data_IF_780704385037
#
_entry.id   IF_780704385037
#
_cell.length_a   1.000
_cell.length_b   1.000
_cell.length_c   1.000
_cell.angle_alpha   90.00
_cell.angle_beta   90.00
_cell.angle_gamma   90.00
#
_symmetry.space_group_name_H-M   'P 1'
#
loop_
_entity.id
_entity.type
_entity.pdbx_description
1 polymer ?
#
# COMPACT_ATOMS: atom_id res chain seq x y z
N UNK A 1 -43.56 21.25 40.71
CA UNK A 1 -44.37 20.64 41.80
C UNK A 1 -45.80 20.90 41.23
N UNK A 2 -46.75 19.62 41.21
CA UNK A 2 -46.70 18.37 41.79
C UNK A 2 -47.28 16.95 40.92
N UNK A 3 -47.15 16.26 41.04
CA UNK A 3 -47.51 14.83 41.81
C UNK A 3 -48.17 13.81 40.35
N UNK A 4 -47.76 12.64 40.58
CA UNK A 4 -47.50 11.60 41.56
C UNK A 4 -48.37 10.19 40.69
N UNK A 5 -47.71 9.13 40.36
CA UNK A 5 -48.46 8.03 41.28
C UNK A 5 -47.69 6.51 40.88
N UNK A 6 -47.47 5.84 40.88
CA UNK A 6 -46.62 5.10 40.63
C UNK A 6 -48.59 3.49 41.52
N UNK A 7 -48.90 2.70 41.46
CA UNK A 7 -48.42 1.52 41.50
C UNK A 7 -48.81 -0.22 40.80
N UNK A 8 -47.36 -1.16 40.96
CA UNK A 8 -47.44 -2.60 41.30
C UNK A 8 -48.38 -3.40 40.69
N UNK A 9 -48.33 -4.39 40.77
CA UNK A 9 -48.44 -5.92 40.68
C UNK A 9 -47.32 -7.23 40.20
N UNK A 10 -47.36 -7.81 41.11
CA UNK A 10 -46.43 -8.63 41.41
C UNK A 10 -47.54 -10.04 40.67
N UNK A 11 -46.74 -11.11 40.40
CA UNK A 11 -46.65 -12.59 40.98
C UNK A 11 -45.79 -13.39 40.28
N UNK A 12 -45.11 -14.25 40.46
CA UNK A 12 -43.91 -15.55 40.46
C UNK A 12 -44.61 -16.79 40.45
N UNK A 13 -43.64 -17.24 40.10
CA UNK A 13 -43.78 -18.53 40.25
C UNK A 13 -42.39 -19.52 39.91
N UNK A 14 -42.01 -20.09 41.18
CA UNK A 14 -40.67 -20.89 41.12
C UNK A 14 -41.03 -22.63 40.46
N UNK A 15 -39.52 -23.11 40.32
CA UNK A 15 -39.76 -24.47 40.23
C UNK A 15 -38.46 -25.01 39.82
N UNK A 16 -37.53 -25.16 40.46
CA UNK A 16 -36.40 -25.95 40.24
C UNK A 16 -36.61 -27.55 40.91
N UNK A 17 -35.49 -28.93 40.54
CA UNK A 17 -34.87 -28.94 39.53
C UNK A 17 -35.20 -30.81 39.15
N UNK A 18 -34.79 -31.08 37.82
CA UNK A 18 -34.23 -32.31 37.71
C UNK A 18 -32.72 -32.42 37.01
N UNK A 19 -31.95 -33.44 37.59
CA UNK A 19 -30.45 -33.90 37.11
C UNK A 19 -30.71 -35.23 36.90
N UNK A 20 -29.70 -35.48 35.41
CA UNK A 20 -29.84 -37.05 35.34
C UNK A 20 -28.63 -36.79 34.20
N UNK A 21 -27.20 -37.49 34.81
CA UNK A 21 -26.40 -37.82 34.25
C UNK A 21 -25.79 -38.53 32.81
N UNK A 22 -25.63 -38.29 31.92
CA UNK A 22 -25.08 -39.49 30.76
C UNK A 22 -23.70 -38.77 30.10
N UNK A 23 -22.99 -39.26 30.87
CA UNK A 23 -21.76 -39.42 29.69
C UNK A 23 -22.11 -39.94 28.51
N UNK A 24 -20.83 -39.41 27.33
CA UNK A 24 -20.54 -39.87 26.02
C UNK A 24 -19.83 -39.25 25.42
N UNK A 25 -18.78 -40.05 25.66
CA UNK A 25 -17.45 -40.00 25.09
C UNK A 25 -17.70 -39.68 23.68
N UNK A 26 -17.29 -38.67 22.92
CA UNK A 26 -17.37 -38.51 21.41
C UNK A 26 -16.51 -38.46 20.64
N UNK A 27 -15.41 -39.25 20.30
CA UNK A 27 -14.47 -39.63 19.39
C UNK A 27 -14.35 -38.26 18.40
N UNK A 28 -13.35 -37.48 18.59
CA UNK A 28 -13.15 -36.21 17.96
C UNK A 28 -12.38 -36.67 16.69
N UNK A 29 -13.35 -37.10 15.63
CA UNK A 29 -12.79 -37.12 14.01
C UNK A 29 -12.78 -36.06 13.51
N UNK A 30 -11.33 -35.88 13.29
CA UNK A 30 -10.46 -34.71 12.40
C UNK A 30 -10.99 -34.89 11.29
N UNK A 31 -12.00 -33.63 11.34
CA UNK A 31 -12.88 -33.64 9.46
C UNK A 31 -11.56 -32.98 8.78
N UNK A 32 -12.11 -33.79 7.61
CA UNK A 32 -10.62 -33.87 6.33
C UNK A 32 -11.25 -32.23 5.95
N UNK A 33 -10.28 -31.28 5.33
CA UNK A 33 -10.40 -30.05 4.56
C UNK A 33 -11.88 -30.62 3.74
N UNK A 34 -13.21 -29.83 3.70
CA UNK A 34 -14.50 -29.63 3.42
C UNK A 34 -14.16 -29.21 1.92
N UNK A 35 -14.15 -30.38 0.84
CA UNK A 35 -14.30 -30.14 -0.64
C UNK A 35 -15.58 -29.17 -0.64
N UNK A 36 -15.60 -27.78 -1.41
CA UNK A 36 -16.55 -26.64 -1.09
C UNK A 36 -17.37 -27.46 -2.35
N UNK A 37 -18.30 -28.20 -2.61
CA UNK A 37 -19.41 -28.27 -3.83
C UNK A 37 -20.17 -27.59 -3.91
N UNK A 38 -20.05 -26.56 -5.35
CA UNK A 38 -21.58 -26.10 -6.23
C UNK A 38 -21.46 -24.40 -6.68
N UNK A 39 -20.28 -24.17 -6.67
CA UNK A 39 -20.13 -22.62 -7.39
C UNK A 39 -19.37 -22.99 -8.98
N UNK A 40 -20.19 -22.65 -10.29
CA UNK A 40 -19.80 -23.17 -11.29
C UNK A 40 -18.99 -21.61 -11.27
N UNK A 41 -17.64 -21.30 -11.15
CA UNK A 41 -16.74 -20.70 -11.14
C UNK A 41 -16.23 -20.17 -12.47
N UNK A 42 -16.30 -19.84 -13.42
CA UNK A 42 -15.82 -19.17 -14.86
C UNK A 42 -14.96 -18.18 -14.49
N UNK A 43 -13.80 -18.38 -14.35
CA UNK A 43 -12.27 -18.35 -14.10
C UNK A 43 -11.90 -16.76 -14.88
N UNK A 44 -12.14 -15.99 -16.45
CA UNK A 44 -12.21 -15.13 -16.76
C UNK A 44 -13.41 -14.07 -16.58
N UNK A 45 -14.37 -14.37 -15.99
CA UNK A 45 -15.84 -13.77 -15.59
C UNK A 45 -15.88 -13.41 -14.33
N UNK A 46 -15.19 -14.17 -13.63
CA UNK A 46 -15.21 -13.50 -12.03
C UNK A 46 -13.90 -12.23 -11.52
N UNK A 47 -12.62 -12.29 -12.51
CA UNK A 47 -12.15 -10.80 -12.57
C UNK A 47 -12.52 -9.81 -12.49
N UNK A 48 -13.24 -9.60 -14.14
CA UNK A 48 -14.12 -8.42 -14.68
C UNK A 48 -15.67 -8.37 -13.90
N UNK A 49 -16.17 -9.47 -13.24
CA UNK A 49 -17.34 -8.68 -12.24
C UNK A 49 -16.58 -8.29 -11.12
N UNK A 50 -15.95 -8.65 -10.58
CA UNK A 50 -15.29 -7.70 -9.01
C UNK A 50 -15.17 -7.05 -9.53
N UNK A 51 -14.20 -6.91 -10.88
CA UNK A 51 -13.60 -5.15 -10.97
C UNK A 51 -15.02 -4.20 -11.20
N UNK A 52 -16.08 -4.59 -11.98
CA UNK A 52 -17.52 -4.24 -12.32
C UNK A 52 -17.74 -3.75 -10.92
N UNK A 53 -18.17 -4.40 -9.90
CA UNK A 53 -18.31 -4.06 -8.38
C UNK A 53 -17.82 -3.36 -8.05
N UNK A 54 -16.39 -2.72 -8.17
CA UNK A 54 -15.39 -2.17 -6.93
C UNK A 54 -15.75 -0.87 -8.12
N UNK A 55 -15.59 -0.81 -9.54
CA UNK A 55 -15.14 0.11 -9.78
C UNK A 55 -16.17 1.45 -9.52
N UNK A 56 -17.17 1.78 -9.14
CA UNK A 56 -18.31 2.64 -8.93
C UNK A 56 -17.55 3.11 -7.49
N UNK A 57 -17.28 2.33 -6.22
CA UNK A 57 -16.73 2.74 -5.08
C UNK A 57 -16.05 3.61 -4.76
N UNK A 58 -16.19 4.93 -4.51
CA UNK A 58 -15.07 5.52 -4.17
C UNK A 58 -14.42 7.08 -5.62
N UNK A 59 -15.33 6.45 -6.34
CA UNK A 59 -14.83 7.27 -7.75
C UNK A 59 -15.71 8.71 -8.13
N UNK A 60 -14.57 9.78 -7.88
CA UNK A 60 -15.05 10.80 -7.68
C UNK A 60 -15.75 11.63 -9.75
N UNK A 61 -17.10 11.76 -9.44
CA UNK A 61 -17.90 12.00 -10.35
C UNK A 61 -16.77 13.45 -11.46
N UNK A 62 -16.49 14.53 -11.03
CA UNK A 62 -15.72 15.38 -11.66
C UNK A 62 -14.58 14.94 -12.66
N UNK A 63 -13.34 14.40 -11.99
CA UNK A 63 -11.98 13.90 -12.00
C UNK A 63 -12.00 12.60 -12.25
N UNK A 64 -12.75 11.45 -12.12
CA UNK A 64 -12.91 10.16 -12.46
C UNK A 64 -12.01 9.27 -11.63
N UNK A 65 -11.01 10.00 -11.13
CA UNK A 65 -9.88 9.36 -9.72
C UNK A 65 -10.92 8.89 -8.79
N UNK A 66 -10.28 8.10 -7.92
CA UNK A 66 -10.33 7.48 -6.65
C UNK A 66 -10.49 8.29 -5.33
N UNK A 67 -11.61 8.18 -4.37
CA UNK A 67 -11.02 9.14 -3.48
C UNK A 67 -11.23 7.75 -2.02
N UNK A 68 -10.57 7.22 -1.73
CA UNK A 68 -11.06 5.81 -0.95
C UNK A 68 -9.92 6.39 0.08
N UNK A 69 -10.51 7.47 0.99
CA UNK A 69 -9.50 7.72 2.13
C UNK A 69 -9.60 6.66 3.51
N UNK A 70 -8.62 6.02 3.69
CA UNK A 70 -8.78 5.13 5.17
C UNK A 70 -9.76 5.52 6.18
N UNK A 71 -10.59 4.80 6.38
CA UNK A 71 -11.71 4.85 7.57
C UNK A 71 -12.81 6.33 6.97
N UNK A 72 -12.84 6.56 5.50
CA UNK A 72 -14.20 6.98 4.81
C UNK A 72 -14.95 6.08 4.49
N UNK A 73 -16.51 6.54 4.36
CA UNK A 73 -17.45 6.06 4.05
C UNK A 73 -17.23 5.25 2.49
N UNK A 74 -16.36 5.75 1.56
CA UNK A 74 -15.90 4.77 0.51
C UNK A 74 -14.84 3.75 1.15
N UNK A 75 -14.08 3.65 1.93
CA UNK A 75 -12.81 2.53 2.93
C UNK A 75 -13.98 1.64 3.21
N UNK A 76 -15.15 2.34 4.11
CA UNK A 76 -16.00 1.06 4.28
C UNK A 76 -16.68 0.41 3.18
N UNK A 77 -16.96 0.91 2.92
CA UNK A 77 -17.65 0.44 1.23
C UNK A 77 -16.56 -1.00 0.63
N UNK A 78 -15.77 -0.16 0.62
CA UNK A 78 -14.69 -1.25 0.10
C UNK A 78 -14.38 -2.16 1.46
N UNK A 79 -14.15 -2.80 2.45
CA UNK A 79 -13.86 -2.86 3.03
C UNK A 79 -15.48 -4.14 3.33
N UNK A 80 -16.47 -3.86 2.87
CA UNK A 80 -17.82 -4.39 2.90
C UNK A 80 -17.66 -5.11 2.03
N UNK A 81 -17.40 -5.07 0.80
CA UNK A 81 -17.22 -5.47 -1.01
C UNK A 81 -16.13 -6.89 -0.60
N UNK A 82 -14.99 -6.46 0.21
CA UNK A 82 -13.73 -7.85 0.07
C UNK A 82 -14.38 -8.48 1.21
N UNK A 83 -15.16 -8.17 2.76
CA UNK A 83 -15.73 -9.75 3.33
C UNK A 83 -16.82 -10.07 2.84
N UNK A 84 -17.75 -9.35 1.92
CA UNK A 84 -19.08 -10.29 0.74
C UNK A 84 -18.19 -11.16 -0.37
N UNK A 85 -17.05 -10.80 -0.55
CA UNK A 85 -16.30 -11.67 -1.84
C UNK A 85 -15.76 -12.42 -0.95
N UNK A 86 -15.22 -12.73 0.14
CA UNK A 86 -14.61 -13.92 1.28
C UNK A 86 -15.83 -14.68 1.47
N UNK A 87 -16.96 -13.91 2.55
CA UNK A 87 -17.97 -15.23 2.33
C UNK A 87 -18.14 -15.93 1.42
N UNK A 88 -18.66 -14.99 0.54
CA UNK A 88 -18.82 -15.87 -1.07
C UNK A 88 -18.54 -16.88 -1.62
N UNK A 89 -17.01 -17.07 -1.33
CA UNK A 89 -16.09 -18.35 -1.04
C UNK A 89 -15.82 -19.22 -0.31
N UNK A 90 -16.44 -19.07 1.08
CA UNK A 90 -16.67 -19.70 2.36
C UNK A 90 -15.26 -19.03 3.12
N UNK A 91 -14.66 -18.49 2.21
CA UNK A 91 -13.63 -18.19 3.26
C UNK A 91 -13.75 -17.73 4.89
N UNK A 92 -12.97 -17.65 5.86
CA UNK A 92 -13.05 -17.11 7.37
C UNK A 92 -12.99 -15.90 7.01
N UNK A 93 -13.91 -14.69 7.08
CA UNK A 93 -12.71 -13.34 7.25
C UNK A 93 -12.48 -13.09 8.72
N UNK A 94 -12.09 -12.29 9.08
CA UNK A 94 -10.88 -11.56 10.09
C UNK A 94 -10.79 -10.05 10.32
N UNK A 95 -11.20 -9.37 11.28
CA UNK A 95 -10.56 -7.75 11.12
C UNK A 95 -9.12 -7.86 12.10
N UNK A 96 -8.36 -7.53 11.88
CA UNK A 96 -7.14 -7.55 12.76
C UNK A 96 -7.03 -6.14 13.55
N UNK A 97 -6.46 -6.38 15.19
CA UNK A 97 -6.67 -5.14 15.58
C UNK A 97 -6.02 -4.00 14.96
N UNK A 98 -5.33 -3.67 14.10
CA UNK A 98 -4.62 -2.68 13.09
C UNK A 98 -5.71 -1.98 12.22
N UNK A 99 -6.90 -3.11 11.80
CA UNK A 99 -7.97 -3.03 10.94
C UNK A 99 -7.56 -3.42 9.41
N UNK A 100 -6.16 -4.36 9.48
CA UNK A 100 -5.98 -5.01 8.09
C UNK A 100 -7.28 -6.18 8.08
N UNK A 101 -8.05 -6.35 6.75
CA UNK A 101 -8.55 -7.60 6.91
C UNK A 101 -7.93 -8.87 6.03
N UNK A 102 -8.95 -9.84 6.53
CA UNK A 102 -7.87 -11.12 6.26
C UNK A 102 -9.19 -12.08 5.79
N UNK A 103 -8.87 -12.71 4.63
CA UNK A 103 -9.72 -14.03 4.11
C UNK A 103 -9.11 -14.95 4.18
N UNK A 104 -9.50 -16.07 4.98
CA UNK A 104 -8.87 -17.56 5.12
C UNK A 104 -9.47 -18.47 4.38
N UNK A 105 -8.43 -19.75 3.71
CA UNK A 105 -8.86 -21.17 3.43
C UNK A 105 -8.00 -21.62 4.27
N UNK A 106 -8.37 -22.77 4.85
CA UNK A 106 -7.83 -23.64 5.92
C UNK A 106 -7.99 -22.95 7.38
N UNK A 107 -7.07 -23.45 8.20
CA UNK A 107 -7.22 -23.07 9.76
C UNK A 107 -5.72 -21.86 9.86
N UNK A 108 -6.21 -20.89 10.55
CA UNK A 108 -5.36 -19.43 10.40
C UNK A 108 -4.48 -19.84 11.97
N UNK A 109 -4.73 -20.96 12.92
CA UNK A 109 -3.60 -21.16 13.37
C UNK A 109 -2.80 -22.44 12.86
N UNK A 110 -2.96 -22.85 12.14
CA UNK A 110 -1.88 -23.90 11.05
C UNK A 110 -0.43 -23.52 11.16
N UNK A 111 -0.12 -22.33 11.06
CA UNK A 111 0.99 -21.50 10.69
C UNK A 111 1.04 -22.10 9.25
N UNK A 112 2.39 -21.52 8.78
CA UNK A 112 3.09 -21.60 7.73
C UNK A 112 1.85 -21.45 6.44
N UNK A 113 1.47 -20.42 6.37
CA UNK A 113 0.83 -20.03 5.28
C UNK A 113 0.59 -19.25 4.56
N UNK A 114 0.32 -19.62 2.87
CA UNK A 114 0.46 -18.45 1.91
C UNK A 114 -0.48 -17.47 2.02
N UNK A 115 -0.05 -16.18 1.88
CA UNK A 115 -1.08 -15.25 1.91
C UNK A 115 -0.58 -14.27 1.14
N UNK A 116 -1.43 -13.41 0.42
CA UNK A 116 -1.98 -12.66 -0.70
C UNK A 116 -2.56 -11.92 -0.93
N UNK A 117 -2.34 -10.36 -1.65
CA UNK A 117 -3.46 -9.24 -1.85
C UNK A 117 -2.72 -8.27 -1.42
N UNK A 118 -2.86 -7.00 -1.24
CA UNK A 118 -2.76 -5.62 -1.70
C UNK A 118 -3.68 -4.70 -0.58
N UNK A 119 -3.83 -3.58 -1.07
CA UNK A 119 -4.67 -2.44 -0.58
C UNK A 119 -6.35 -2.22 -1.42
N UNK A 120 -7.04 -1.08 -0.58
CA UNK A 120 -8.23 -0.74 -1.51
C UNK A 120 -8.32 0.77 -1.51
N UNK A 121 -7.89 1.24 -0.43
CA UNK A 121 -7.59 2.52 -0.18
C UNK A 121 -6.72 3.07 -1.04
N UNK A 122 -6.65 4.69 -1.65
CA UNK A 122 -6.16 5.47 -2.72
C UNK A 122 -5.72 6.60 -2.22
N UNK A 123 -4.39 6.99 -3.00
CA UNK A 123 -4.31 8.78 -3.35
C UNK A 123 -5.22 9.34 -3.16
N UNK A 124 -5.58 10.93 -3.37
CA UNK A 124 -6.43 11.76 -3.92
C UNK A 124 -6.91 11.67 -5.50
N UNK A 125 -7.55 11.30 -6.06
CA UNK A 125 -7.88 11.25 -7.80
C UNK A 125 -7.08 10.16 -7.52
N UNK A 126 -6.64 9.06 -7.68
CA UNK A 126 -5.72 8.36 -7.72
C UNK A 126 -6.59 7.31 -9.04
N UNK A 127 -5.38 6.61 -9.27
CA UNK A 127 -6.18 5.51 -10.83
C UNK A 127 -6.89 4.32 -9.91
N UNK A 128 -7.50 3.24 -10.38
CA UNK A 128 -8.13 1.54 -10.57
C UNK A 128 -7.53 0.90 -10.44
N UNK A 129 -6.51 0.73 -10.30
CA UNK A 129 -5.26 -0.49 -10.53
C UNK A 129 -4.33 -0.26 -9.33
N UNK A 130 -3.84 0.61 -8.96
CA UNK A 130 -3.22 0.99 -7.47
C UNK A 130 -4.19 0.30 -6.10
N UNK A 131 -3.31 -0.85 -5.76
CA UNK A 131 -4.01 -1.70 -4.96
C UNK A 131 -5.14 -2.58 -5.36
N UNK A 132 -6.24 -2.30 -5.61
CA UNK A 132 -6.93 -2.85 -5.57
C UNK A 132 -6.98 -4.03 -7.09
N UNK A 133 -6.25 -3.90 -7.89
CA UNK A 133 -5.75 -4.89 -8.99
C UNK A 133 -5.05 -6.32 -8.13
N UNK A 134 -4.13 -6.14 -6.99
CA UNK A 134 -3.86 -7.29 -6.43
C UNK A 134 -4.80 -7.95 -5.41
N UNK A 135 -5.70 -7.13 -4.81
CA UNK A 135 -6.42 -8.05 -4.05
C UNK A 135 -7.71 -8.51 -5.18
N UNK A 136 -8.10 -7.81 -6.35
CA UNK A 136 -9.28 -8.53 -7.24
C UNK A 136 -8.73 -9.68 -7.76
N UNK A 137 -7.28 -9.54 -8.19
CA UNK A 137 -6.64 -10.41 -8.45
C UNK A 137 -6.47 -11.67 -7.83
N UNK A 138 -6.38 -11.51 -6.42
CA UNK A 138 -5.85 -12.37 -5.34
C UNK A 138 -7.35 -13.55 -5.16
N UNK A 139 -8.66 -12.69 -5.58
CA UNK A 139 -10.03 -13.83 -5.40
C UNK A 139 -10.01 -14.57 -6.44
N UNK A 140 -9.71 -13.82 -7.57
CA UNK A 140 -9.85 -14.54 -8.89
C UNK A 140 -8.67 -15.70 -9.25
N UNK A 141 -7.71 -15.01 -8.55
CA UNK A 141 -6.22 -16.59 -8.50
C UNK A 141 -7.36 -17.76 -7.86
N UNK A 142 -7.60 -17.26 -6.75
CA UNK A 142 -8.41 -18.61 -5.94
C UNK A 142 -9.42 -19.26 -6.43
N UNK A 143 -9.99 -18.20 -7.12
CA UNK A 143 -11.36 -18.86 -7.98
C UNK A 143 -10.70 -19.99 -9.29
N UNK A 144 -9.85 -19.38 -9.71
CA UNK A 144 -8.93 -20.45 -10.50
C UNK A 144 -8.15 -21.30 -10.37
N UNK A 145 -7.82 -21.94 -9.03
CA UNK A 145 -7.01 -22.65 -8.47
C UNK A 145 -8.50 -23.74 -7.94
N UNK A 146 -9.50 -22.90 -7.95
CA UNK A 146 -10.46 -23.95 -7.55
C UNK A 146 -11.20 -24.94 -8.62
N UNK A 147 -11.20 -23.73 -9.74
CA UNK A 147 -11.71 -24.54 -11.07
C UNK A 147 -10.86 -25.04 -11.77
N UNK A 148 -9.39 -25.55 -11.49
CA UNK A 148 -8.63 -26.24 -11.70
C UNK A 148 -8.27 -27.78 -10.61
N UNK A 149 -9.08 -27.53 -9.61
CA UNK A 149 -9.34 -29.24 -8.59
C UNK A 149 -7.95 -28.81 -8.26
N UNK A 150 -7.27 -27.69 -7.42
CA UNK A 150 -6.34 -27.60 -6.74
C UNK A 150 -6.76 -28.03 -5.39
N UNK A 151 -5.79 -28.93 -5.14
CA UNK A 151 -5.51 -29.44 -3.14
C UNK A 151 -4.71 -28.47 -2.42
N UNK A 152 -4.81 -27.80 -1.24
CA UNK A 152 -4.58 -26.76 -0.38
C UNK A 152 -4.13 -27.85 0.32
N UNK A 153 -2.24 -27.64 0.59
CA UNK A 153 -1.78 -28.19 1.98
C UNK A 153 -1.06 -26.96 2.81
N UNK A 154 -1.08 -26.40 2.42
CA UNK A 154 -1.23 -25.31 3.64
C UNK A 154 -2.24 -24.19 3.64
N UNK A 155 -2.44 -23.57 4.40
CA UNK A 155 -3.57 -22.50 4.31
C UNK A 155 -3.20 -20.89 3.78
N UNK A 156 -4.28 -20.72 2.83
CA UNK A 156 -3.95 -19.57 2.39
C UNK A 156 -4.86 -17.98 2.78
N UNK A 157 -4.37 -17.03 3.03
CA UNK A 157 -4.83 -15.98 3.01
C UNK A 157 -5.00 -14.85 1.50
N UNK A 158 -6.01 -14.11 2.01
CA UNK A 158 -5.92 -12.63 1.49
C UNK A 158 -6.11 -11.88 2.15
N UNK A 159 -5.23 -10.95 2.15
CA UNK A 159 -5.42 -9.57 2.86
C UNK A 159 -5.72 -8.66 1.80
N UNK A 160 -6.46 -7.03 2.81
CA UNK A 160 -6.84 -6.05 2.61
C UNK A 160 -6.02 -5.13 3.67
N UNK A 161 -4.50 -4.44 3.08
CA UNK A 161 -3.93 -3.60 4.13
C UNK A 161 -5.17 -2.29 4.76
N UNK A 162 -4.74 -1.74 5.36
CA UNK A 162 -5.82 -0.49 5.28
C UNK A 162 -4.86 0.82 5.68
N UNK A 163 -4.63 1.85 4.96
CA UNK A 163 -4.09 3.28 5.01
C UNK A 163 -2.78 2.59 4.43
N UNK A 164 -2.43 2.11 3.38
CA UNK A 164 -1.75 1.97 2.52
C UNK A 164 -0.85 3.18 2.04
N UNK A 165 -1.50 4.15 1.42
CA UNK A 165 -1.55 5.42 0.31
C UNK A 165 -0.93 6.30 1.43
N UNK A 166 -1.33 6.24 2.66
CA UNK A 166 -1.55 7.46 3.58
C UNK A 166 -2.02 8.83 2.91
N UNK A 167 -2.57 8.70 2.24
CA UNK A 167 -3.35 10.06 1.80
C UNK A 167 -4.08 10.85 2.44
N UNK A 168 -4.60 10.00 3.55
CA UNK A 168 -5.61 10.88 4.90
C UNK A 168 -4.34 11.74 6.14
N UNK A 169 -3.40 10.43 6.44
CA UNK A 169 -2.75 10.91 7.85
C UNK A 169 -1.18 11.11 7.50
N UNK A 170 -1.44 11.36 6.39
CA UNK A 170 0.40 11.80 5.60
C UNK A 170 1.41 10.71 5.92
N UNK A 171 0.96 9.32 6.17
CA UNK A 171 1.74 8.21 6.64
C UNK A 171 1.38 6.74 5.93
N UNK A 172 2.16 6.33 4.63
CA UNK A 172 1.67 5.61 4.09
C UNK A 172 1.80 3.88 4.75
N UNK A 173 1.53 2.96 4.66
CA UNK A 173 1.12 1.46 4.88
C UNK A 173 0.92 1.35 6.50
N UNK A 174 0.36 2.35 7.14
CA UNK A 174 -0.06 2.26 8.34
C UNK A 174 -0.34 1.19 8.84
N UNK A 175 -1.21 0.29 8.20
CA UNK A 175 -1.79 -1.15 8.51
C UNK A 175 -0.68 -2.24 8.78
N UNK A 176 -0.12 -2.17 7.76
CA UNK A 176 1.17 -3.09 7.78
C UNK A 176 2.34 -2.94 9.04
N UNK A 177 2.68 -1.57 9.02
CA UNK A 177 3.30 -0.73 10.19
C UNK A 177 3.29 -1.14 11.46
N UNK A 178 1.97 -0.45 11.49
CA UNK A 178 1.35 -1.32 12.97
C UNK A 178 1.74 -2.70 13.58
N UNK A 179 1.61 -3.88 12.05
CA UNK A 179 1.13 -5.08 12.65
C UNK A 179 2.99 -5.12 12.71
N UNK A 180 3.47 -4.77 12.22
CA UNK A 180 5.23 -5.41 11.85
C UNK A 180 6.05 -4.67 12.79
N UNK A 181 4.72 -3.50 13.81
CA UNK A 181 5.59 -2.91 14.78
C UNK A 181 6.55 -1.85 14.42
N UNK A 182 6.62 -1.20 13.04
CA UNK A 182 7.07 -0.35 12.75
C UNK A 182 6.47 1.27 12.52
N UNK A 183 5.74 1.25 12.98
CA UNK A 183 4.61 2.48 13.46
C UNK A 183 4.77 1.94 15.10
N UNK A 184 4.85 2.91 16.45
CA UNK A 184 5.17 2.67 17.58
C UNK A 184 3.08 3.32 17.27
N UNK A 185 2.40 2.78 18.88
CA UNK A 185 1.23 3.01 18.78
C UNK A 185 0.99 4.63 19.14
N UNK A 186 2.23 4.74 19.83
CA UNK A 186 2.23 6.31 20.64
C UNK A 186 2.02 7.24 19.20
N UNK A 187 3.11 7.33 18.01
CA UNK A 187 3.18 7.78 16.90
C UNK A 187 1.97 7.73 16.20
N UNK A 188 1.48 6.68 15.90
CA UNK A 188 0.01 6.10 15.67
C UNK A 188 -1.23 6.99 16.13
N UNK A 189 -1.23 7.78 17.16
CA UNK A 189 -2.07 8.22 17.93
C UNK A 189 -1.93 9.73 18.13
N UNK A 190 -0.96 10.15 17.13
CA UNK A 190 -0.33 11.49 16.82
C UNK A 190 -0.84 11.80 15.55
N UNK A 191 -0.79 11.09 14.32
CA UNK A 191 -1.62 11.15 13.40
C UNK A 191 -3.20 11.98 13.17
N UNK A 192 -2.47 12.86 12.28
CA UNK A 192 -3.96 13.98 12.23
C UNK A 192 -4.26 13.83 10.67
N UNK A 193 -5.20 14.01 10.01
CA UNK A 193 -5.76 14.12 9.10
C UNK A 193 -6.10 15.76 8.71
N UNK A 194 -5.74 16.51 7.58
CA UNK A 194 -5.96 18.05 7.60
C UNK A 194 -6.95 18.65 8.24
N UNK A 195 -7.94 18.43 8.55
CA UNK A 195 -9.26 18.68 9.44
C UNK A 195 -8.90 18.80 10.74
N UNK A 196 -8.03 17.72 11.24
CA UNK A 196 -7.56 17.69 12.60
C UNK A 196 -7.55 16.61 13.45
N UNK A 197 -8.57 15.46 12.42
CA UNK A 197 -9.29 14.52 13.08
C UNK A 197 -8.06 13.18 13.56
N UNK A 198 -7.40 12.80 14.63
CA UNK A 198 -7.01 11.37 15.30
C UNK A 198 -7.01 10.19 14.02
N UNK A 199 -6.31 9.80 14.50
CA UNK A 199 -6.47 7.95 12.96
C UNK A 199 -6.99 7.19 14.31
N UNK A 200 -6.85 7.24 15.86
CA UNK A 200 -8.10 6.49 16.42
C UNK A 200 -9.76 6.80 16.23
N UNK A 201 -9.84 8.39 16.73
CA UNK A 201 -10.80 8.92 16.41
C UNK A 201 -11.90 8.68 15.07
N UNK A 202 -11.03 8.57 14.12
CA UNK A 202 -11.21 8.04 12.66
C UNK A 202 -11.75 6.59 12.78
N UNK A 203 -10.84 5.53 13.26
CA UNK A 203 -11.03 4.04 13.99
C UNK A 203 -12.28 3.83 14.29
N UNK A 204 -12.64 4.68 15.90
CA UNK A 204 -13.50 4.84 16.28
C UNK A 204 -14.80 5.22 15.78
N UNK A 205 -15.03 6.07 14.91
CA UNK A 205 -15.72 6.41 14.26
C UNK A 205 -16.18 5.52 13.17
N UNK A 206 -15.53 4.92 12.17
CA UNK A 206 -15.62 3.65 11.87
C UNK A 206 -16.19 2.13 12.15
N UNK A 207 -16.53 1.96 13.39
CA UNK A 207 -16.58 1.32 14.28
C UNK A 207 -15.61 0.40 15.12
N UNK A 208 -14.22 0.63 14.81
CA UNK A 208 -12.97 0.04 15.41
C UNK A 208 -12.64 0.42 16.61
N UNK A 209 -11.93 -0.40 17.25
CA UNK A 209 -11.42 0.01 18.27
C UNK A 209 -9.90 -0.15 18.16
N UNK A 210 -9.29 2.06 18.84
CA UNK A 210 -8.18 1.85 18.76
C UNK A 210 -7.28 1.60 19.71
N UNK A 211 -8.06 1.22 20.72
CA UNK A 211 -7.38 0.71 22.03
C UNK A 211 -6.40 -0.11 22.19
N UNK A 212 -6.88 -1.27 20.70
CA UNK A 212 -6.28 -2.45 20.87
C UNK A 212 -4.91 -2.34 19.49
N UNK A 213 -4.85 -1.07 18.77
CA UNK A 213 -3.67 -0.94 17.98
C UNK A 213 -2.45 -1.73 18.48
N UNK A 214 -1.90 -1.62 16.99
CA UNK A 214 0.15 -2.02 17.35
C UNK A 214 0.63 -3.50 17.52
N UNK A 215 1.90 -3.79 17.52
CA UNK A 215 2.14 -4.86 16.30
C UNK A 215 0.96 -6.13 17.03
N UNK A 216 1.52 -7.31 15.90
CA UNK A 216 0.95 -8.61 16.30
C UNK A 216 1.73 -9.49 15.57
N UNK A 217 2.74 -9.44 16.02
CA UNK A 217 3.83 -10.72 15.86
C UNK A 217 3.00 -12.17 15.89
N UNK A 218 1.92 -12.53 16.51
CA UNK A 218 1.65 -14.17 16.52
C UNK A 218 1.00 -13.72 15.02
N UNK A 219 0.32 -13.11 14.37
CA UNK A 219 -0.31 -12.84 13.08
C UNK A 219 0.60 -13.42 12.47
N UNK A 220 1.80 -12.38 12.36
CA UNK A 220 3.03 -12.39 11.04
C UNK A 220 3.81 -13.79 11.49
N UNK A 221 4.16 -14.58 12.52
CA UNK A 221 4.94 -15.30 12.81
C UNK A 221 3.92 -16.72 12.40
N UNK A 222 2.27 -16.53 11.52
CA UNK A 222 1.43 -17.90 11.16
C UNK A 222 1.86 -17.84 9.66
N UNK A 223 2.32 -16.65 8.71
CA UNK A 223 2.48 -17.01 7.71
C UNK A 223 4.19 -17.32 7.16
N UNK A 224 4.32 -17.98 6.57
CA UNK A 224 5.31 -18.86 5.47
C UNK A 224 5.75 -18.31 4.57
N UNK A 225 4.99 -17.07 4.23
CA UNK A 225 5.18 -16.62 2.35
C UNK A 225 4.22 -15.33 2.60
N UNK A 226 4.27 -14.43 1.74
CA UNK A 226 3.40 -13.09 1.64
C UNK A 226 4.39 -13.04 0.16
N UNK A 227 3.12 -12.87 -0.72
CA UNK A 227 3.53 -12.59 -2.40
C UNK A 227 1.97 -11.38 -2.62
N UNK A 228 2.54 -10.08 -2.98
CA UNK A 228 1.54 -8.77 -3.57
C UNK A 228 1.63 -9.14 -4.75
N UNK A 229 0.76 -8.90 -5.71
CA UNK A 229 0.54 -8.48 -7.15
C UNK A 229 0.15 -7.32 -6.88
N UNK A 230 0.68 -6.42 -8.31
CA UNK A 230 0.67 -5.18 -8.02
C UNK A 230 0.61 -4.61 -9.69
N UNK A 231 0.24 -3.16 -9.68
CA UNK A 231 0.23 -2.80 -11.01
C UNK A 231 1.94 -2.05 -10.96
N UNK A 232 2.22 -2.00 -12.49
CA UNK A 232 3.66 -1.14 -12.62
C UNK A 232 3.63 0.03 -12.28
N UNK A 233 3.69 0.87 -11.59
CA UNK A 233 3.89 1.91 -11.74
C UNK A 233 5.31 2.65 -12.19
N UNK A 234 5.73 2.04 -13.15
CA UNK A 234 6.62 2.47 -14.11
C UNK A 234 6.38 1.66 -15.76
N UNK A 235 7.43 2.13 -16.38
CA UNK A 235 7.48 1.07 -17.73
C UNK A 235 8.12 -0.01 -17.94
N UNK A 236 8.81 -0.34 -17.41
CA UNK A 236 10.07 -1.49 -18.29
C UNK A 236 9.20 -2.42 -18.66
N UNK A 237 8.19 -3.12 -17.86
CA UNK A 237 7.43 -4.45 -18.76
C UNK A 237 6.90 -4.11 -19.98
N UNK A 238 6.26 -2.57 -20.36
CA UNK A 238 5.76 -2.13 -21.70
C UNK A 238 6.96 -1.94 -22.59
N UNK A 239 8.54 -1.36 -21.83
CA UNK A 239 9.45 -1.52 -22.87
C UNK A 239 9.80 -3.06 -23.39
N UNK A 240 10.20 -4.08 -22.42
CA UNK A 240 10.48 -5.21 -22.65
C UNK A 240 9.06 -6.51 -23.50
N UNK A 241 7.81 -5.76 -23.47
CA UNK A 241 6.75 -6.46 -24.09
C UNK A 241 6.24 -7.58 -22.77
N UNK A 242 6.56 -7.46 -22.01
CA UNK A 242 5.88 -8.38 -20.62
C UNK A 242 5.16 -8.29 -20.08
N UNK A 243 4.06 -8.92 -20.09
CA UNK A 243 2.80 -8.50 -19.34
C UNK A 243 2.61 -8.67 -18.05
N UNK A 244 3.78 -9.62 -17.22
CA UNK A 244 4.22 -9.97 -16.10
C UNK A 244 5.37 -9.79 -15.48
N UNK A 245 5.72 -9.14 -14.41
CA UNK A 245 7.53 -9.45 -13.86
C UNK A 245 7.40 -9.75 -12.43
N UNK A 246 8.60 -9.92 -11.92
CA UNK A 246 8.79 -10.38 -11.02
C UNK A 246 9.68 -9.12 -10.00
N UNK A 247 9.38 -9.10 -8.74
CA UNK A 247 10.41 -7.78 -8.39
C UNK A 247 11.43 -8.06 -7.63
N UNK A 248 12.13 -7.51 -7.61
CA UNK A 248 13.65 -7.47 -7.36
C UNK A 248 13.68 -6.92 -5.98
N UNK A 249 13.48 -5.45 -5.63
CA UNK A 249 13.36 -4.78 -4.51
C UNK A 249 12.75 -3.48 -4.53
N UNK A 250 12.56 -2.77 -3.85
CA UNK A 250 12.00 -1.68 -3.18
C UNK A 250 13.10 -0.65 -3.28
N UNK A 251 13.40 0.33 -4.54
CA UNK A 251 14.62 1.32 -4.66
C UNK A 251 15.35 2.01 -2.62
N UNK A 252 16.05 2.62 -2.57
CA UNK A 252 16.09 3.42 -1.34
C UNK A 252 15.83 4.94 -1.79
N UNK A 253 15.05 5.30 -1.02
CA UNK A 253 14.69 6.48 -1.15
C UNK A 253 14.57 7.67 -0.09
N UNK A 254 14.69 8.97 -0.61
CA UNK A 254 14.46 10.10 0.91
C UNK A 254 13.70 10.74 0.31
N UNK A 255 13.62 11.89 1.49
CA UNK A 255 13.03 13.31 1.48
C UNK A 255 14.87 14.49 2.04
N UNK A 256 14.56 15.41 1.35
CA UNK A 256 15.36 16.52 1.55
C UNK A 256 14.45 17.95 1.70
N UNK A 257 14.43 18.69 2.97
CA UNK A 257 14.43 19.83 2.71
C UNK A 257 15.94 20.87 2.44
N UNK A 258 15.43 22.07 1.71
CA UNK A 258 16.81 22.76 1.26
C UNK A 258 15.88 24.42 1.65
N UNK A 259 16.50 24.97 2.85
CA UNK A 259 15.84 26.48 3.21
C UNK A 259 17.16 27.16 2.50
N UNK A 260 16.65 27.83 1.48
CA UNK A 260 17.28 29.67 0.64
C UNK A 260 17.29 30.53 1.33
N UNK A 261 17.62 31.47 2.24
CA UNK A 261 17.73 32.48 3.08
C UNK A 261 18.58 33.73 2.38
N UNK A 262 17.55 34.27 1.57
CA UNK A 262 17.89 36.02 1.48
C UNK A 262 17.71 37.15 2.18
N UNK A 263 17.21 38.15 1.39
CA UNK A 263 17.10 39.42 2.02
C UNK A 263 15.42 39.71 1.01
N UNK A 264 14.82 40.18 1.92
CA UNK A 264 13.54 40.53 1.53
C UNK A 264 13.87 42.10 0.92
N UNK A 265 13.09 42.07 -0.03
CA UNK A 265 13.19 43.74 -0.53
C UNK A 265 12.19 44.21 -1.65
N UNK A 266 12.21 45.44 -2.46
CA UNK A 266 11.38 45.44 -3.27
C UNK A 266 11.50 45.49 -4.75
N UNK A 267 10.55 44.44 -5.35
CA UNK A 267 10.87 44.10 -6.96
C UNK A 267 11.34 45.34 -7.71
N UNK A 268 10.59 46.29 -7.76
CA UNK A 268 10.71 47.18 -8.74
C UNK A 268 11.73 48.41 -8.33
N UNK A 269 12.44 48.55 -7.42
CA UNK A 269 13.28 49.88 -7.03
C UNK A 269 14.76 48.88 -6.85
N UNK A 270 14.99 47.84 -5.91
CA UNK A 270 16.44 47.52 -5.81
C UNK A 270 16.57 46.64 -7.48
N UNK A 271 17.98 47.32 -7.00
CA UNK A 271 19.11 47.26 -8.45
C UNK A 271 19.48 45.42 -8.29
N UNK A 272 19.62 45.03 -8.95
CA UNK A 272 20.18 43.25 -9.66
C UNK A 272 21.27 43.40 -9.07
N UNK A 273 22.47 44.02 -8.81
CA UNK A 273 23.89 44.14 -8.19
C UNK A 273 23.42 43.41 -6.49
N UNK A 274 22.09 44.59 -6.52
CA UNK A 274 22.27 44.18 -4.45
C UNK A 274 21.11 43.58 -4.35
N UNK A 275 20.31 42.26 -4.73
CA UNK A 275 19.91 41.85 -4.69
C UNK A 275 20.35 40.32 -3.79
N UNK A 276 19.96 40.12 -2.65
CA UNK A 276 20.22 38.37 -2.71
C UNK A 276 18.76 37.57 -2.39
N UNK A 277 18.52 37.42 -4.29
CA UNK A 277 17.00 36.88 -4.45
C UNK A 277 17.48 35.27 -3.70
N UNK A 278 16.85 34.57 -3.20
CA UNK A 278 17.04 32.94 -2.78
C UNK A 278 15.90 32.44 -3.88
N UNK A 279 15.24 32.90 -4.68
CA UNK A 279 14.42 32.46 -5.84
C UNK A 279 15.40 31.76 -6.95
N UNK A 280 16.04 32.85 -7.58
CA UNK A 280 16.97 32.18 -8.20
C UNK A 280 17.78 30.89 -8.04
N UNK A 281 18.71 30.98 -6.59
CA UNK A 281 19.15 30.06 -6.43
C UNK A 281 18.45 28.73 -6.06
N UNK A 282 16.85 28.35 -6.00
CA UNK A 282 16.39 27.55 -5.85
C UNK A 282 16.40 27.19 -7.16
N UNK A 283 15.91 28.23 -8.23
CA UNK A 283 15.33 27.53 -9.35
C UNK A 283 16.70 27.11 -10.03
N UNK A 284 18.28 27.30 -10.02
CA UNK A 284 19.42 26.86 -10.21
C UNK A 284 19.65 25.62 -9.87
N UNK A 285 19.15 24.93 -8.40
CA UNK A 285 18.69 23.96 -7.91
C UNK A 285 17.92 23.28 -7.98
N UNK A 286 17.08 23.56 -8.34
CA UNK A 286 15.94 22.66 -9.42
C UNK A 286 16.45 21.88 -10.32
N UNK A 287 16.83 23.07 -11.33
CA UNK A 287 17.91 22.70 -13.11
C UNK A 287 19.14 21.57 -12.28
N UNK A 288 19.92 21.75 -11.70
CA UNK A 288 20.99 20.99 -11.68
C UNK A 288 20.52 19.65 -10.99
N UNK A 289 19.53 19.28 -10.24
CA UNK A 289 18.74 18.42 -9.30
C UNK A 289 18.45 17.26 -10.80
N UNK A 290 17.73 17.79 -12.14
CA UNK A 290 17.49 17.40 -13.10
C UNK A 290 19.25 16.94 -13.92
N UNK A 291 19.81 17.96 -13.82
CA UNK A 291 21.44 16.97 -14.29
C UNK A 291 21.88 16.00 -13.80
N UNK A 292 21.87 16.18 -12.31
CA UNK A 292 22.61 14.83 -11.24
C UNK A 292 21.81 13.81 -11.65
N UNK A 293 20.19 13.85 -11.94
CA UNK A 293 19.20 12.73 -11.85
C UNK A 293 19.54 12.15 -13.16
N UNK A 294 19.87 12.98 -14.78
CA UNK A 294 20.31 12.25 -15.45
C UNK A 294 21.47 11.48 -16.02
N UNK A 295 22.64 12.21 -14.74
CA UNK A 295 24.04 11.50 -14.99
C UNK A 295 24.03 10.75 -14.34
N UNK A 296 23.80 10.46 -13.16
CA UNK A 296 23.11 9.24 -12.09
C UNK A 296 22.33 7.54 -12.57
N UNK A 297 21.39 8.01 -13.71
CA UNK A 297 19.87 7.25 -13.91
C UNK A 297 19.53 7.31 -12.83
N UNK A 298 19.63 8.16 -11.68
CA UNK A 298 18.03 8.32 -10.17
C UNK A 298 17.15 9.03 -10.63
N UNK A 299 16.16 9.25 -9.84
CA UNK A 299 15.24 10.59 -9.76
C UNK A 299 15.58 11.49 -8.63
N UNK A 300 15.09 12.57 -9.49
CA UNK A 300 15.14 13.72 -8.40
C UNK A 300 14.10 14.63 -8.62
N UNK A 301 13.22 15.22 -7.64
CA UNK A 301 12.04 15.80 -7.96
C UNK A 301 11.72 16.91 -6.55
N UNK A 302 11.75 18.12 -6.93
CA UNK A 302 11.30 19.44 -6.12
C UNK A 302 10.11 19.44 -6.62
N UNK A 303 8.96 18.40 -5.43
CA UNK A 303 7.71 18.83 -5.80
C UNK A 303 6.57 19.58 -5.15
N UNK A 304 7.62 20.34 -3.63
CA UNK A 304 6.86 20.97 -3.12
C UNK A 304 7.88 22.65 -3.01
N UNK A 305 7.13 23.56 -2.69
CA UNK A 305 7.80 24.80 -2.81
C UNK A 305 6.79 25.81 -1.50
N UNK A 306 7.35 26.21 -0.48
CA UNK A 306 7.16 27.16 0.77
C UNK A 306 7.74 28.95 -0.13
N UNK A 307 7.18 30.19 -0.34
CA UNK A 307 7.86 31.62 -0.28
C UNK A 307 7.10 32.13 0.54
N UNK A 308 8.61 32.82 1.48
CA UNK A 308 7.89 33.98 2.29
C UNK A 308 8.76 35.27 1.66
N UNK A 309 8.02 36.79 1.57
CA UNK A 309 6.56 36.75 1.72
C UNK A 309 5.77 35.96 1.28
N UNK A 310 6.00 35.93 -0.32
CA UNK A 310 5.26 34.90 -1.36
C UNK A 310 4.46 36.29 -1.95
N UNK A 311 5.11 37.28 -2.55
CA UNK A 311 3.97 38.91 -3.19
C UNK A 311 4.75 38.79 -4.20
N UNK A 312 3.87 39.46 -5.42
CA UNK A 312 4.32 39.20 -6.66
C UNK A 312 5.21 40.74 -6.80
N UNK A 313 5.60 41.71 -5.89
CA UNK A 313 6.40 42.69 -6.00
C UNK A 313 7.12 42.57 -5.12
N UNK A 314 7.56 41.60 -4.61
CA UNK A 314 8.44 41.52 -3.12
C UNK A 314 9.41 40.31 -3.73
N UNK A 315 11.12 40.51 -3.56
CA UNK A 315 12.03 39.46 -3.44
C UNK A 315 11.83 39.19 -2.41
N UNK A 316 12.17 37.30 -2.21
CA UNK A 316 11.57 36.38 -0.76
C UNK A 316 12.78 36.90 -0.43
N UNK A 317 12.86 36.77 0.94
CA UNK A 317 13.74 36.27 2.22
C UNK A 317 13.57 35.21 2.47
N UNK A 318 12.86 34.22 2.32
CA UNK A 318 13.21 32.47 2.12
C UNK A 318 12.68 32.10 1.03
N UNK A 319 13.14 30.93 0.45
CA UNK A 319 12.44 29.59 -0.38
C UNK A 319 12.95 28.66 0.00
N UNK A 320 11.82 28.11 0.17
CA UNK A 320 11.82 26.41 0.86
C UNK A 320 11.49 25.37 -0.49
N UNK A 321 11.99 24.36 -0.52
CA UNK A 321 11.82 23.63 -1.52
C UNK A 321 12.13 21.93 -0.62
N UNK A 322 11.22 20.80 -1.07
CA UNK A 322 11.44 19.73 -0.42
C UNK A 322 11.68 18.64 -1.72
N UNK A 323 13.15 17.84 -2.05
CA UNK A 323 13.26 17.31 -2.64
C UNK A 323 12.84 15.60 -2.35
N UNK A 324 12.32 14.96 -3.19
CA UNK A 324 12.24 13.38 -3.31
C UNK A 324 13.17 13.15 -4.27
N UNK A 325 14.10 11.82 -3.88
CA UNK A 325 14.91 11.26 -4.59
C UNK A 325 15.39 9.79 -4.19
N UNK A 326 15.03 9.42 -5.65
CA UNK A 326 15.44 7.79 -5.72
C UNK A 326 16.02 7.27 -6.47
N UNK A 327 16.41 5.95 -6.34
CA UNK A 327 17.50 5.29 -7.35
C UNK A 327 17.67 3.85 -7.46
N UNK A 328 17.95 3.09 -8.08
CA UNK A 328 17.99 1.58 -7.78
C UNK A 328 18.92 1.43 -7.08
N UNK A 329 19.91 1.52 -6.39
CA UNK A 329 20.64 1.53 -5.09
C UNK A 329 21.31 2.81 -4.12
N UNK A 330 21.71 2.36 -3.07
CA UNK A 330 22.42 3.41 -2.35
C UNK A 330 23.06 4.13 -2.97
N UNK A 331 24.17 3.87 -3.44
CA UNK A 331 25.57 4.38 -3.86
C UNK A 331 25.41 4.85 -4.90
N UNK A 332 24.23 5.24 -5.68
CA UNK A 332 23.42 5.94 -6.89
C UNK A 332 22.91 6.78 -6.04
N UNK A 333 21.69 6.96 -5.06
CA UNK A 333 21.25 8.10 -4.70
C UNK A 333 21.99 8.39 -3.83
N UNK A 334 23.03 8.11 -3.00
CA UNK A 334 23.74 9.32 -2.09
C UNK A 334 24.44 10.14 -2.99
N UNK A 335 25.28 9.49 -4.16
CA UNK A 335 25.82 10.02 -5.82
C UNK A 335 25.24 11.03 -5.76
N UNK A 336 23.70 11.04 -6.46
CA UNK A 336 22.47 12.11 -6.76
C UNK A 336 22.29 13.60 -5.67
N UNK A 337 22.15 12.96 -4.59
CA UNK A 337 21.90 13.77 -3.29
C UNK A 337 22.91 14.68 -3.11
N UNK A 338 24.20 14.04 -3.13
CA UNK A 338 25.33 15.38 -2.90
C UNK A 338 26.21 15.74 -3.89
N UNK A 339 25.46 15.40 -5.13
CA UNK A 339 26.07 16.03 -6.89
C UNK A 339 24.77 17.57 -6.36
N UNK A 340 23.68 17.28 -6.15
CA UNK A 340 22.67 18.29 -5.67
C UNK A 340 23.07 19.04 -4.68
N UNK A 341 23.31 18.52 -3.29
CA UNK A 341 23.88 19.69 -2.73
C UNK A 341 24.93 20.63 -2.77
N UNK A 342 25.83 19.82 -3.36
CA UNK A 342 27.30 20.49 -4.09
C UNK A 342 27.25 21.55 -5.15
N UNK A 343 25.88 21.31 -5.65
CA UNK A 343 25.45 22.92 -6.31
C UNK A 343 24.64 23.89 -6.21
N UNK A 344 24.12 23.45 -5.03
CA UNK A 344 22.90 23.90 -4.22
C UNK A 344 23.70 25.07 -3.37
N UNK A 345 25.01 24.92 -2.75
CA UNK A 345 26.29 25.12 -2.08
C UNK A 345 26.83 26.17 -2.71
N UNK A 346 27.09 25.75 -4.08
CA UNK A 346 28.18 26.33 -5.00
C UNK A 346 27.03 27.95 -5.43
N UNK A 347 26.02 27.66 -5.80
CA UNK A 347 25.35 28.78 -6.37
C UNK A 347 24.65 29.88 -4.99
N UNK A 348 24.34 28.81 -3.69
CA UNK A 348 24.06 29.92 -2.70
C UNK A 348 25.38 31.13 -2.32
N UNK A 349 26.34 30.15 -2.31
CA UNK A 349 27.76 31.19 -1.90
C UNK A 349 27.92 32.13 -2.73
N UNK A 350 28.00 31.82 -4.59
CA UNK A 350 27.75 32.50 -5.26
C UNK A 350 26.67 34.18 -5.09
N UNK A 351 26.05 33.88 -4.85
CA UNK A 351 24.79 34.80 -4.76
C UNK A 351 24.37 35.43 -3.30
N UNK A 352 25.67 34.97 -2.25
CA UNK A 352 25.33 35.34 -0.72
C UNK A 352 23.98 34.82 -0.23
N UNK A 353 23.60 33.93 -0.69
CA UNK A 353 22.33 33.20 0.19
C UNK A 353 22.86 32.18 1.26
N UNK A 354 22.33 32.31 2.22
CA UNK A 354 22.42 31.10 3.57
C UNK A 354 21.27 29.95 3.04
N UNK A 355 22.27 28.73 3.23
CA UNK A 355 21.13 27.56 2.69
C UNK A 355 21.65 26.93 4.04
N UNK A 356 20.74 25.62 4.31
CA UNK A 356 20.29 24.76 4.95
C UNK A 356 19.43 23.71 4.51
N UNK A 357 20.26 22.38 4.35
CA UNK A 357 19.45 20.97 3.85
C UNK A 357 19.45 19.92 4.99
N UNK A 358 18.13 19.71 5.33
CA UNK A 358 17.92 18.80 6.31
C UNK A 358 17.32 17.59 5.73
N UNK A 359 17.71 16.38 5.67
CA UNK A 359 17.28 15.04 5.29
C UNK A 359 15.95 14.99 6.23
N UNK A 360 14.48 14.94 6.21
CA UNK A 360 13.81 14.66 6.80
C UNK A 360 13.33 13.31 7.11
N UNK A 361 13.66 12.51 5.88
CA UNK A 361 13.01 10.99 5.70
C UNK A 361 13.91 9.92 4.99
N UNK A 362 14.46 9.02 5.30
CA UNK A 362 15.26 7.69 4.14
C UNK A 362 14.72 6.48 4.52
N UNK A 363 14.71 6.19 3.54
CA UNK A 363 14.12 4.68 3.79
C UNK A 363 15.70 4.16 2.60
N UNK A 364 16.08 2.82 3.51
CA UNK A 364 16.90 2.18 2.64
C UNK A 364 16.44 1.09 1.57
N UNK A 365 17.50 0.57 0.66
CA UNK A 365 17.12 -0.32 0.18
C UNK A 365 15.96 -1.55 0.84
N UNK A 366 14.98 -2.20 0.28
CA UNK A 366 14.35 -3.32 0.81
C UNK A 366 14.60 -4.66 -0.33
N UNK A 367 15.29 -5.14 -0.35
CA UNK A 367 14.99 -6.28 -1.23
C UNK A 367 14.28 -7.49 -0.56
N UNK A 368 14.13 -8.01 -1.81
CA UNK A 368 13.13 -9.07 -1.35
C UNK A 368 13.81 -10.38 -1.21
N UNK A 369 12.91 -11.39 -0.44
CA UNK A 369 13.28 -12.69 0.08
C UNK A 369 13.72 -13.42 -1.35
N UNK A 370 15.00 -13.48 -1.34
CA UNK A 370 15.80 -14.26 -2.83
C UNK A 370 15.65 -15.79 -3.29
N UNK A 371 15.24 -16.39 -2.04
CA UNK A 371 14.99 -17.80 -2.57
C UNK A 371 13.46 -17.85 -2.72
N UNK A 372 12.20 -16.87 -2.21
CA UNK A 372 11.01 -16.84 -2.53
C UNK A 372 11.23 -16.47 -3.69
N UNK A 373 11.75 -15.16 -4.21
CA UNK A 373 11.73 -14.47 -6.08
C UNK A 373 12.37 -15.22 -6.91
N UNK A 374 13.04 -16.51 -6.37
CA UNK A 374 13.60 -17.31 -7.39
C UNK A 374 12.59 -18.68 -7.40
N UNK A 375 12.38 -19.08 -6.37
CA UNK A 375 11.00 -19.86 -6.44
C UNK A 375 10.10 -19.84 -7.62
N UNK A 376 9.24 -18.07 -7.49
CA UNK A 376 8.67 -17.73 -8.22
C UNK A 376 8.86 -17.49 -9.39
N UNK A 377 10.31 -17.11 -9.80
CA UNK A 377 10.68 -17.24 -11.35
C UNK A 377 11.17 -18.57 -12.09
N UNK A 378 11.50 -19.58 -11.17
CA UNK A 378 11.33 -21.32 -11.63
C UNK A 378 9.32 -21.54 -11.57
N UNK A 379 8.60 -21.10 -11.02
CA UNK A 379 6.94 -21.24 -11.28
C UNK A 379 6.76 -21.00 -12.59
N UNK A 380 6.70 -19.75 -12.62
CA UNK A 380 6.61 -18.79 -13.71
C UNK A 380 7.48 -19.31 -15.16
N UNK A 381 8.71 -19.97 -15.44
CA UNK A 381 9.18 -20.35 -16.50
C UNK A 381 8.30 -21.36 -17.32
N UNK A 382 8.32 -20.64 -18.25
CA UNK A 382 7.69 -21.26 -19.37
C UNK A 382 5.89 -20.72 -19.61
N UNK A 383 5.71 -19.95 -18.68
CA UNK A 383 4.20 -19.66 -18.37
C UNK A 383 3.66 -18.76 -19.24
N UNK A 384 4.71 -17.89 -19.72
CA UNK A 384 4.16 -16.19 -20.54
C UNK A 384 4.55 -17.10 -21.90
N UNK A 385 3.75 -16.11 -22.51
CA UNK A 385 3.73 -16.43 -24.09
C UNK A 385 4.54 -16.18 -24.83
N UNK A 386 6.27 -15.40 -24.52
CA UNK A 386 7.37 -14.61 -25.30
C UNK A 386 8.01 -16.22 -24.87
N UNK A 387 8.07 -17.11 -24.39
CA UNK A 387 9.16 -18.26 -24.37
C UNK A 387 10.05 -17.74 -23.35
N UNK A 388 10.39 -16.25 -22.30
CA UNK A 388 11.34 -16.27 -22.24
C UNK A 388 11.31 -15.94 -20.65
N UNK A 389 12.63 -15.97 -19.85
CA UNK A 389 12.46 -16.11 -18.13
C UNK A 389 11.50 -14.73 -18.38
N UNK A 390 10.44 -14.54 -16.99
CA UNK A 390 9.90 -13.57 -16.52
C UNK A 390 10.53 -12.64 -16.23
N UNK A 391 10.86 -11.38 -16.34
CA UNK A 391 11.62 -10.17 -15.86
C UNK A 391 11.49 -9.89 -14.67
N UNK A 392 12.87 -9.33 -14.06
CA UNK A 392 12.52 -9.32 -12.49
C UNK A 392 13.40 -8.03 -12.45
N UNK A 393 12.66 -7.19 -12.04
CA UNK A 393 12.94 -5.41 -11.72
C UNK A 393 12.59 -5.05 -10.10
N UNK A 394 13.04 -3.68 -10.26
CA UNK A 394 13.40 -2.92 -9.05
C UNK A 394 12.04 -2.04 -8.90
N UNK A 395 11.06 -1.48 -7.84
CA UNK A 395 10.46 -0.36 -7.90
C UNK A 395 10.72 0.93 -7.29
N UNK A 396 10.53 2.01 -7.72
CA UNK A 396 10.65 3.39 -6.96
C UNK A 396 9.37 3.50 -5.69
N UNK A 397 8.78 2.70 -5.75
CA UNK A 397 7.28 2.51 -5.15
C UNK A 397 7.54 1.85 -3.51
N UNK A 398 6.79 2.49 -2.76
CA UNK A 398 6.47 1.09 -1.17
C UNK A 398 5.63 1.26 -1.72
N UNK A 399 5.38 -0.19 -1.02
CA UNK A 399 4.50 -1.56 -0.60
C UNK A 399 3.98 -2.33 0.99
N UNK A 400 2.77 -2.33 1.06
CA UNK A 400 2.77 -3.49 2.39
C UNK A 400 3.74 -4.48 2.43
N UNK A 401 4.41 -5.45 0.93
CA UNK A 401 5.39 -6.41 0.82
C UNK A 401 6.94 -5.39 1.35
N UNK A 402 6.77 -4.30 1.25
CA UNK A 402 8.22 -3.79 1.85
C UNK A 402 8.25 -3.77 3.38
N UNK A 403 6.72 -3.91 3.54
CA UNK A 403 6.89 -2.91 5.04
C UNK A 403 6.87 -4.72 5.77
N UNK A 404 6.46 -6.09 5.03
CA UNK A 404 6.52 -7.13 5.65
C UNK A 404 7.81 -8.22 5.73
N UNK A 405 8.18 -7.69 4.56
CA UNK A 405 9.71 -8.16 4.07
C UNK A 405 10.52 -8.34 5.38
N UNK A 406 10.35 -7.18 6.48
CA UNK A 406 11.59 -7.18 7.88
C UNK A 406 11.07 -8.82 8.02
N UNK A 407 9.89 -9.20 8.14
CA UNK A 407 9.29 -10.06 9.36
C UNK A 407 8.82 -11.81 8.50
N UNK A 408 8.80 -11.50 7.45
CA UNK A 408 7.91 -12.84 6.66
C UNK A 408 8.86 -12.80 5.49
N UNK A 409 8.99 -14.10 4.44
CA UNK A 409 9.66 -14.42 3.44
C UNK A 409 8.34 -13.26 2.17
N UNK A 410 9.07 -12.46 1.96
CA UNK A 410 8.33 -11.88 0.81
C UNK A 410 8.53 -11.42 -0.41
N UNK A 411 7.79 -11.62 -1.42
CA UNK A 411 7.81 -11.12 -3.12
C UNK A 411 6.56 -10.39 -3.65
N UNK A 412 6.83 -9.99 -4.98
CA UNK A 412 5.76 -9.30 -5.57
C UNK A 412 5.99 -9.77 -6.50
N UNK A 413 4.66 -10.01 -7.70
CA UNK A 413 4.63 -9.47 -8.85
C UNK A 413 3.87 -8.40 -9.57
N UNK A 414 4.54 -7.96 -10.62
CA UNK A 414 4.12 -6.81 -11.38
C UNK A 414 3.13 -7.29 -12.81
N UNK A 415 2.38 -6.52 -12.81
CA UNK A 415 1.10 -6.21 -13.91
C UNK A 415 1.65 -5.15 -14.97
N UNK A 416 1.36 -5.06 -16.23
CA UNK A 416 2.33 -4.29 -17.21
C UNK A 416 1.60 -2.87 -16.83
N UNK A 417 1.93 -1.60 -17.16
CA UNK A 417 1.27 -0.33 -17.00
C UNK A 417 1.97 -0.10 -18.49
N UNK A 418 1.33 -0.03 -19.28
CA UNK A 418 1.72 0.67 -20.89
C UNK A 418 1.76 1.98 -20.93
N UNK A 419 0.87 3.10 -19.65
CA UNK A 419 1.79 4.66 -19.76
C UNK A 419 2.87 4.92 -18.73
N UNK A 420 2.81 3.93 -17.53
CA UNK A 420 3.69 4.36 -16.65
C UNK A 420 2.82 5.35 -15.85
N UNK A 421 2.31 5.63 -16.13
CA UNK A 421 1.46 6.95 -15.02
C UNK A 421 0.51 5.87 -14.43
N UNK A 422 1.10 6.18 -12.76
CA UNK A 422 0.06 6.02 -11.42
C UNK A 422 0.04 7.46 -10.85
N UNK A 423 -1.07 7.35 -9.46
CA UNK A 423 -1.62 7.86 -9.08
C UNK A 423 -2.43 9.26 -9.58
N UNK A 424 -2.93 9.01 -10.42
CA UNK A 424 -3.84 9.51 -11.38
C UNK A 424 -5.02 8.99 -11.90
N UNK A 425 -6.47 9.32 -12.61
CA UNK A 425 -7.18 8.78 -13.23
C UNK A 425 -6.92 8.54 -14.27
N UNK A 426 -5.80 8.67 -15.21
CA UNK A 426 -5.15 7.86 -16.10
C UNK A 426 -4.40 6.75 -15.84
N UNK A 427 -4.28 6.43 -14.77
CA UNK A 427 -3.37 4.94 -14.62
C UNK A 427 -4.22 3.74 -15.52
N UNK A 428 -3.59 3.17 -15.96
CA UNK A 428 -4.19 1.64 -16.87
C UNK A 428 -3.17 0.58 -16.96
N UNK A 429 -3.98 -0.77 -16.77
CA UNK A 429 -3.52 -2.02 -17.34
C UNK A 429 -4.17 -2.31 -18.59
N UNK A 430 -3.95 -3.60 -19.38
CA UNK A 430 -4.77 -3.82 -20.59
C UNK A 430 -5.50 -5.43 -19.37
N UNK A 431 -6.71 -5.11 -20.13
CA UNK A 431 -7.56 -6.16 -19.47
C UNK A 431 -6.47 -8.01 -19.69
N UNK A 432 -6.01 -7.95 -21.43
CA UNK A 432 -5.37 -9.05 -20.98
C UNK A 432 -3.68 -8.71 -20.01
N UNK A 433 -3.26 -8.06 -19.73
CA UNK A 433 -2.16 -8.04 -18.56
C UNK A 433 -2.83 -8.65 -17.35
N UNK A 434 -3.78 -7.52 -16.84
CA UNK A 434 -4.61 -8.36 -15.62
C UNK A 434 -5.16 -9.84 -15.44
N UNK A 435 -5.88 -10.28 -16.93
CA UNK A 435 -5.60 -11.53 -16.75
C UNK A 435 -4.46 -12.66 -16.35
N UNK A 436 -3.37 -11.88 -17.42
CA UNK A 436 -1.97 -12.77 -17.16
C UNK A 436 -1.43 -13.08 -15.66
N UNK A 437 -1.81 -11.24 -15.22
CA UNK A 437 -1.35 -11.71 -13.72
C UNK A 437 -2.00 -12.21 -12.64
N UNK A 438 -3.44 -12.49 -12.65
CA UNK A 438 -4.37 -13.36 -12.49
C UNK A 438 -3.97 -15.05 -12.26
N UNK A 439 -3.46 -15.47 -13.51
CA UNK A 439 -2.55 -16.79 -13.94
C UNK A 439 -1.48 -16.54 -13.23
N UNK A 440 -0.32 -15.43 -13.24
CA UNK A 440 0.74 -15.90 -12.82
C UNK A 440 0.73 -15.87 -11.53
N UNK A 441 -0.32 -14.96 -10.28
CA UNK A 441 -0.50 -15.17 -9.47
C UNK A 441 -0.98 -16.61 -8.97
N UNK A 442 -2.40 -17.03 -9.49
CA UNK A 442 -2.61 -18.67 -9.49
C UNK A 442 -1.63 -19.27 -9.37
N UNK A 443 -0.61 -19.31 -10.88
CA UNK A 443 0.62 -20.67 -10.75
C UNK A 443 1.43 -20.47 -9.56
N UNK A 444 1.73 -19.37 -8.90
CA UNK A 444 2.47 -19.01 -7.87
C UNK A 444 1.93 -19.60 -6.62
N UNK A 445 0.58 -19.06 -6.30
CA UNK A 445 -0.02 -19.65 -5.12
C UNK A 445 -0.45 -21.49 -5.06
N UNK A 446 -0.40 -21.87 -6.45
CA UNK A 446 -0.39 -23.12 -6.76
C UNK A 446 1.17 -23.76 -6.25
N UNK A 447 2.09 -23.34 -7.08
CA UNK A 447 3.30 -23.96 -6.17
C UNK A 447 3.70 -23.69 -5.07
N UNK A 448 3.10 -22.80 -4.04
CA UNK A 448 3.59 -22.22 -2.73
C UNK A 448 2.63 -23.29 -1.89
N UNK A 449 1.30 -23.48 -2.45
CA UNK A 449 0.14 -23.97 -1.05
C UNK A 449 -0.26 -25.29 -1.74
N UNK A 450 -0.12 -25.73 -3.07
CA UNK A 450 -0.66 -27.24 -2.86
C UNK A 450 -0.19 -28.40 -3.43
N UNK A 451 -0.05 -29.27 -3.37
CA UNK A 451 -0.01 -30.59 -3.85
C UNK A 451 0.27 -31.24 -5.26
#
# INVERSE_FOLDING_TARGET
>A
MPTGTTPNGTTGTTCTPGATSGAATGDASVAAPGTVTGTNWRTGDSFLSMWRELAPVGRHPDSGGYRRYAWSAADLECRAWFRTQAEARGLTHETDRNGNQWAWLGDPLAGDAVVTGSHLDSVPDGGAFDGPLGVVSSFAALDELHGRGAVFTRPLAITNFGDEEGARFGLACVGSRLAAGQLTVHDAHRLRDADGTALPAAMEAAGYDPGTIGPDPERLARIGAFVELHVEQGRALDLTGDPVGIASAIWPHGRWRFDFRGEANHAGTTRLADRRDPMLTYAETVLAARREAELTGALATFGKIAVEPNGVNAIPSLVRGWLDSRAADQATLDAVVTGIESAARRYAERAGIDLDVVRESFTPVVEFEHALRDELARILEGTGDTGRPVPVLGTGAGHDAGILSASVPTAMLFVRNPTGISHSPAEHAAEEDCTAGVRALADVLEGLACS
#
